data_IF_638594483449
#
_entry.id   IF_638594483449
#
_cell.length_a   1.000
_cell.length_b   1.000
_cell.length_c   1.000
_cell.angle_alpha   90.00
_cell.angle_beta   90.00
_cell.angle_gamma   90.00
#
_symmetry.space_group_name_H-M   'P 1'
#
loop_
_entity.id
_entity.type
_entity.pdbx_description
1 polymer ?
#
# COMPACT_ATOMS: atom_id res chain seq x y z
N UNK A 1 -3.35 -7.76 11.22
CA UNK A 1 -3.17 -9.38 11.32
C UNK A 1 -1.90 -9.33 11.08
N UNK A 2 -0.48 -9.90 11.92
CA UNK A 2 0.63 -10.03 11.03
C UNK A 2 1.22 -11.86 11.42
N UNK A 3 1.43 -12.54 10.53
CA UNK A 3 2.33 -13.58 10.68
C UNK A 3 4.36 -12.97 10.73
N UNK A 4 4.78 -14.36 11.53
CA UNK A 4 5.93 -14.47 12.26
C UNK A 4 6.22 -15.25 10.90
N UNK A 5 7.97 -15.32 10.79
CA UNK A 5 9.24 -16.26 10.26
C UNK A 5 9.65 -16.91 11.40
N UNK A 6 9.10 -18.08 11.92
CA UNK A 6 9.78 -19.25 12.80
C UNK A 6 9.27 -19.43 14.09
N UNK A 7 9.68 -19.22 15.03
CA UNK A 7 8.99 -19.83 16.19
C UNK A 7 9.04 -18.69 17.15
N UNK A 8 7.30 -18.87 18.06
CA UNK A 8 7.56 -17.97 19.16
C UNK A 8 8.61 -17.46 19.91
N UNK A 9 9.06 -16.43 20.08
CA UNK A 9 10.22 -16.15 20.64
C UNK A 9 11.14 -15.63 19.80
N UNK A 10 11.60 -15.72 18.39
CA UNK A 10 12.35 -15.06 17.48
C UNK A 10 13.18 -14.05 17.58
N UNK A 11 13.83 -13.91 16.55
CA UNK A 11 14.25 -12.51 16.29
C UNK A 11 13.03 -11.11 16.33
N UNK A 12 13.14 -10.20 16.16
CA UNK A 12 11.76 -9.14 15.94
C UNK A 12 12.66 -8.61 14.76
N UNK A 13 11.72 -8.13 14.37
CA UNK A 13 11.72 -7.35 12.52
C UNK A 13 11.37 -8.18 11.29
N UNK A 14 10.86 -9.54 11.49
CA UNK A 14 10.32 -10.99 10.72
C UNK A 14 9.26 -10.81 10.98
N UNK A 15 8.10 -9.96 11.10
CA UNK A 15 6.58 -10.07 10.48
C UNK A 15 6.30 -9.59 9.27
N UNK A 16 5.32 -10.24 8.66
CA UNK A 16 4.63 -9.62 7.39
C UNK A 16 3.48 -9.63 7.73
N UNK A 17 2.42 -8.38 7.40
CA UNK A 17 0.83 -8.47 7.78
C UNK A 17 0.16 -9.77 6.45
N UNK A 18 -0.72 -9.99 7.38
CA UNK A 18 -1.50 -11.22 6.83
C UNK A 18 -3.40 -10.88 6.45
N UNK A 19 -3.45 -10.05 7.33
CA UNK A 19 -4.96 -8.90 7.23
C UNK A 19 -4.51 -7.56 7.38
N UNK A 20 -5.06 -6.64 5.90
CA UNK A 20 -5.24 -5.14 6.32
C UNK A 20 -6.79 -4.37 5.90
N UNK A 21 -6.84 -3.56 6.67
CA UNK A 21 -8.18 -3.05 6.46
C UNK A 21 -7.55 -1.56 6.22
N UNK A 22 -8.07 -0.71 5.43
CA UNK A 22 -7.70 0.87 5.23
C UNK A 22 -8.90 1.35 5.15
N UNK A 23 -9.34 2.47 5.73
CA UNK A 23 -10.49 2.92 5.43
C UNK A 23 -10.70 4.42 5.07
N UNK A 24 -11.09 5.25 4.47
CA UNK A 24 -11.20 6.61 3.59
C UNK A 24 -12.30 7.12 4.19
N UNK A 25 -12.82 8.06 4.84
CA UNK A 25 -14.58 8.10 5.49
C UNK A 25 -14.82 9.18 4.89
N UNK A 26 -14.05 10.32 4.44
CA UNK A 26 -14.27 11.01 3.09
C UNK A 26 -14.99 10.72 2.12
N UNK A 27 -14.35 9.43 1.57
CA UNK A 27 -15.08 8.92 0.09
C UNK A 27 -16.27 7.76 0.60
N UNK A 28 -16.08 7.45 1.62
CA UNK A 28 -16.83 6.42 2.17
C UNK A 28 -16.19 4.62 1.14
N UNK A 29 -14.78 4.68 0.97
CA UNK A 29 -14.30 3.42 0.59
C UNK A 29 -13.27 2.89 1.70
N UNK A 30 -13.59 1.39 1.55
CA UNK A 30 -13.04 0.15 2.48
C UNK A 30 -12.10 -0.30 1.67
N UNK A 31 -10.77 -0.19 1.63
CA UNK A 31 -9.61 -1.32 0.94
C UNK A 31 -9.64 -2.88 2.47
N UNK A 32 -9.38 -3.94 1.81
CA UNK A 32 -9.23 -4.70 2.25
C UNK A 32 -8.66 -5.84 1.82
N UNK A 33 -7.91 -6.98 2.24
CA UNK A 33 -7.15 -7.92 1.72
C UNK A 33 -6.92 -9.02 3.08
N UNK A 34 -6.58 -10.03 2.77
CA UNK A 34 -5.61 -10.85 3.32
C UNK A 34 -4.99 -11.90 2.67
N UNK A 35 -3.77 -12.48 3.43
CA UNK A 35 -2.88 -13.32 2.54
C UNK A 35 -3.91 -14.70 1.93
N UNK A 36 -3.42 -14.74 0.35
CA UNK A 36 -3.94 -15.74 -0.84
C UNK A 36 -4.76 -15.48 -0.91
N UNK A 37 -5.80 -14.59 -0.69
CA UNK A 37 -7.64 -14.46 -1.13
C UNK A 37 -7.80 -12.72 -1.87
N UNK A 38 -6.45 -12.35 -2.20
CA UNK A 38 -7.16 -11.00 -3.02
C UNK A 38 -7.01 -9.97 -2.58
N UNK A 39 -7.00 -8.87 -2.85
CA UNK A 39 -7.56 -7.13 -2.41
C UNK A 39 -8.92 -6.98 -2.89
N UNK A 40 -9.80 -6.15 -2.15
CA UNK A 40 -10.90 -5.85 -2.31
C UNK A 40 -11.16 -4.22 -2.03
N UNK A 41 -12.06 -3.98 -2.40
CA UNK A 41 -12.51 -1.92 -2.56
C UNK A 41 -13.78 -2.51 -2.05
N UNK A 42 -14.62 -1.73 -1.28
CA UNK A 42 -15.73 -1.66 -1.19
C UNK A 42 -16.07 -0.40 -1.05
N UNK A 43 -17.56 0.38 -1.48
CA UNK A 43 -17.66 1.70 -1.43
C UNK A 43 -19.09 1.62 -0.44
N UNK A 44 -19.43 2.82 0.16
CA UNK A 44 -20.43 2.77 0.90
C UNK A 44 -20.47 1.87 1.88
N UNK A 45 -18.99 2.05 2.34
CA UNK A 45 -18.63 0.56 3.29
C UNK A 45 -19.40 1.40 5.01
N UNK A 46 -20.33 2.21 5.14
CA UNK A 46 -20.31 3.27 6.83
C UNK A 46 -21.99 2.12 6.67
N UNK A 47 -22.63 2.14 5.47
CA UNK A 47 -23.76 2.00 5.67
C UNK A 47 -24.45 0.67 5.23
N UNK A 48 -22.96 -0.25 5.01
CA UNK A 48 -22.87 -1.58 5.11
C UNK A 48 -22.53 -2.38 6.36
N UNK A 49 -23.50 -2.26 7.49
CA UNK A 49 -23.41 -2.98 8.78
C UNK A 49 -23.64 -4.07 8.78
N UNK A 50 -23.01 -4.64 9.85
CA UNK A 50 -23.61 -6.31 10.23
C UNK A 50 -23.83 -7.41 9.09
N UNK A 51 -22.79 -6.97 8.23
CA UNK A 51 -22.43 -7.88 6.98
C UNK A 51 -21.31 -9.00 7.62
N UNK A 52 -21.35 -10.44 7.52
CA UNK A 52 -20.14 -11.03 7.53
C UNK A 52 -19.15 -11.13 6.58
N UNK A 53 -18.26 -11.31 7.14
CA UNK A 53 -16.85 -11.14 5.64
C UNK A 53 -17.19 -11.80 4.38
N UNK A 54 -17.59 -13.01 4.96
CA UNK A 54 -17.87 -13.30 3.26
C UNK A 54 -19.11 -12.57 2.59
N UNK A 55 -20.03 -11.96 3.08
CA UNK A 55 -21.00 -11.20 2.32
C UNK A 55 -20.79 -9.77 2.15
N UNK A 56 -19.29 -9.46 2.78
CA UNK A 56 -18.75 -8.10 2.37
C UNK A 56 -17.86 -8.26 1.19
N UNK A 57 -17.47 -9.51 1.04
CA UNK A 57 -16.78 -10.19 -0.17
C UNK A 57 -17.59 -9.57 -1.46
N UNK A 58 -18.41 -10.71 -1.57
CA UNK A 58 -19.81 -10.76 -2.86
C UNK A 58 -20.31 -9.00 -2.78
N UNK A 59 -19.77 -8.55 -1.94
CA UNK A 59 -20.69 -6.68 -2.18
C UNK A 59 -19.26 -5.82 -2.67
N UNK A 60 -17.87 -6.55 -2.54
CA UNK A 60 -16.99 -5.46 -2.84
C UNK A 60 -16.36 -6.02 -4.47
N UNK A 61 -15.46 -4.79 -5.09
CA UNK A 61 -14.84 -5.14 -6.13
C UNK A 61 -13.24 -5.73 -5.65
N UNK A 62 -12.89 -6.92 -6.44
CA UNK A 62 -11.81 -7.01 -6.85
C UNK A 62 -10.81 -5.95 -7.20
N UNK A 63 -9.45 -6.17 -6.77
CA UNK A 63 -8.30 -5.14 -7.29
C UNK A 63 -7.15 -5.93 -7.78
N UNK A 64 -6.71 -5.70 -8.37
CA UNK A 64 -6.79 -4.37 -9.25
C UNK A 64 -7.82 -4.31 -10.10
N UNK A 65 -8.50 -2.94 -10.27
CA UNK A 65 -9.38 -2.60 -11.13
C UNK A 65 -8.79 -2.82 -12.74
N UNK A 66 -9.58 -3.82 -13.28
CA UNK A 66 -8.40 -4.02 -14.60
C UNK A 66 -8.98 -2.67 -15.81
N UNK A 67 -8.14 -2.02 -15.94
CA UNK A 67 -7.74 -0.57 -16.70
C UNK A 67 -6.59 -0.28 -17.54
N UNK A 68 -6.87 -0.63 -18.97
CA UNK A 68 -5.59 -0.15 -19.46
C UNK A 68 -5.12 1.47 -19.49
N UNK A 69 -4.06 1.45 -19.09
CA UNK A 69 -3.51 2.77 -18.77
C UNK A 69 -1.82 3.47 -19.78
N UNK A 70 -1.91 4.12 -20.22
CA UNK A 70 -0.71 4.65 -20.63
C UNK A 70 0.22 5.23 -20.41
N UNK A 71 -0.10 6.54 -19.36
CA UNK A 71 0.68 7.39 -17.93
C UNK A 71 0.90 6.45 -16.94
N UNK A 72 1.69 6.27 -16.72
CA UNK A 72 2.60 6.14 -15.51
C UNK A 72 2.67 7.35 -14.53
N UNK A 73 1.91 6.79 -13.56
CA UNK A 73 1.61 7.70 -12.14
C UNK A 73 2.11 7.88 -10.67
N UNK A 74 2.96 8.47 -10.45
CA UNK A 74 3.59 8.36 -9.28
C UNK A 74 2.91 8.99 -8.35
N UNK A 75 2.97 8.47 -7.27
CA UNK A 75 1.99 9.47 -6.39
C UNK A 75 3.18 9.57 -4.90
N UNK A 76 3.35 11.40 -4.77
CA UNK A 76 3.97 11.54 -4.05
C UNK A 76 3.42 12.50 -2.79
N UNK A 77 3.91 12.57 -2.04
CA UNK A 77 3.80 13.72 -0.39
C UNK A 77 3.58 14.62 -0.73
N UNK A 78 2.08 15.78 -0.39
CA UNK A 78 2.32 16.72 -0.57
C UNK A 78 2.79 17.57 0.38
N UNK A 79 3.46 17.26 1.74
CA UNK A 79 3.79 17.89 2.61
C UNK A 79 5.12 17.31 3.01
N UNK A 80 6.07 16.07 2.35
CA UNK A 80 6.90 15.56 2.34
C UNK A 80 7.76 15.16 0.84
N UNK A 81 8.13 16.40 0.02
CA UNK A 81 8.89 16.08 -0.96
C UNK A 81 10.46 16.10 -0.92
N UNK A 82 11.18 15.28 -1.06
CA UNK A 82 12.67 15.22 -0.82
C UNK A 82 13.39 15.09 -2.03
N UNK A 83 14.82 15.46 -2.28
CA UNK A 83 15.76 15.60 -3.73
C UNK A 83 16.01 14.10 -3.50
N UNK A 84 15.74 12.91 -2.75
CA UNK A 84 15.55 11.22 -3.38
C UNK A 84 14.39 11.29 -3.94
N UNK A 85 13.16 12.19 -3.92
CA UNK A 85 11.67 11.71 -4.40
C UNK A 85 12.07 12.39 -5.67
N UNK A 86 12.73 13.46 -6.14
CA UNK A 86 12.87 14.06 -7.13
C UNK A 86 13.64 13.36 -8.41
N UNK A 87 15.00 12.68 -7.75
CA UNK A 87 15.79 11.35 -7.88
C UNK A 87 14.84 10.61 -8.52
N UNK A 88 13.90 9.62 -7.91
CA UNK A 88 13.11 8.92 -8.25
C UNK A 88 12.40 8.86 -9.37
N UNK A 89 11.60 10.37 -9.09
CA UNK A 89 10.83 10.77 -10.49
C UNK A 89 11.48 10.88 -11.79
N UNK A 90 12.92 11.87 -11.57
CA UNK A 90 13.66 11.88 -12.70
C UNK A 90 14.08 10.43 -13.18
N UNK A 91 14.20 10.10 -12.23
CA UNK A 91 14.75 7.87 -13.28
C UNK A 91 13.40 7.26 -13.96
N UNK A 92 12.05 7.91 -13.44
CA UNK A 92 10.90 7.05 -14.15
C UNK A 92 10.75 8.07 -15.29
N UNK A 93 10.89 9.21 -15.62
CA UNK A 93 10.70 10.08 -16.83
C UNK A 93 11.71 9.53 -17.69
N UNK A 94 12.94 8.96 -17.51
CA UNK A 94 14.05 8.68 -18.61
C UNK A 94 13.26 6.80 -19.22
N UNK A 95 12.21 6.34 -17.91
CA UNK A 95 11.91 5.03 -18.39
C UNK A 95 10.50 4.77 -19.27
N UNK A 96 9.56 6.11 -18.98
CA UNK A 96 8.31 6.16 -19.69
C UNK A 96 8.31 7.18 -20.16
N UNK A 97 7.78 7.73 -21.32
CA UNK A 97 7.18 8.45 -22.04
C UNK A 97 5.78 9.83 -21.51
N UNK A 98 5.30 9.15 -21.15
CA UNK A 98 4.36 10.00 -20.19
C UNK A 98 4.31 9.84 -19.09
N UNK A 99 4.20 10.83 -18.14
CA UNK A 99 4.14 10.34 -16.56
C UNK A 99 3.47 11.64 -16.43
N UNK A 100 2.28 11.12 -14.84
CA UNK A 100 1.76 12.14 -14.08
C UNK A 100 2.57 11.86 -12.61
N UNK A 101 2.20 12.89 -11.88
CA UNK A 101 2.93 12.87 -10.67
C UNK A 101 1.30 13.72 -9.65
N UNK A 102 0.94 12.64 -8.87
CA UNK A 102 -0.26 13.55 -8.36
C UNK A 102 0.07 13.66 -6.79
N UNK A 103 -0.35 14.45 -5.97
CA UNK A 103 0.38 14.95 -4.41
C UNK A 103 -0.67 15.06 -3.50
N UNK A 104 -0.65 13.92 -2.91
CA UNK A 104 -1.87 13.84 -1.55
C UNK A 104 -1.11 13.30 -0.59
N UNK A 105 -1.81 13.44 0.66
CA UNK A 105 -1.76 12.86 2.17
C UNK A 105 -2.51 11.46 1.97
N UNK A 106 -2.52 11.17 3.00
CA UNK A 106 -3.28 10.01 3.68
C UNK A 106 -2.48 8.77 3.30
N UNK A 107 -2.90 7.75 4.32
CA UNK A 107 -2.83 6.27 3.81
C UNK A 107 -3.55 5.63 2.69
N UNK A 108 -4.43 6.88 2.06
CA UNK A 108 -5.11 6.21 0.95
C UNK A 108 -4.62 6.39 -0.39
N UNK A 109 -3.32 6.50 -0.53
CA UNK A 109 -2.10 6.06 -1.39
C UNK A 109 -2.04 4.77 -2.06
N UNK A 110 -1.74 4.03 -0.60
CA UNK A 110 -1.96 2.46 -1.19
C UNK A 110 -3.45 2.09 -2.07
N UNK A 111 -4.23 2.61 -1.59
CA UNK A 111 -5.92 1.96 -1.75
C UNK A 111 -5.79 1.99 -3.71
N UNK A 112 -5.21 3.48 -3.93
CA UNK A 112 -4.80 4.24 -5.62
C UNK A 112 -3.73 2.90 -6.08
N UNK A 113 -3.16 2.97 -5.29
CA UNK A 113 -1.93 1.84 -6.10
C UNK A 113 -2.46 0.40 -6.20
N UNK A 114 -3.12 0.06 -5.22
CA UNK A 114 -3.83 -1.18 -5.54
C UNK A 114 -4.92 -1.09 -6.37
N UNK A 115 -5.63 -0.11 -6.45
CA UNK A 115 -6.37 -0.27 -7.83
C UNK A 115 -5.99 -0.21 -8.92
N UNK A 116 -4.66 -0.20 -9.31
CA UNK A 116 -4.28 0.40 -10.50
C UNK A 116 -4.15 1.68 -11.12
N UNK A 117 -4.35 2.72 -9.98
CA UNK A 117 -4.65 4.04 -10.89
C UNK A 117 -3.70 5.01 -10.41
N UNK A 118 -2.77 4.15 -9.63
CA UNK A 118 -0.81 4.77 -9.99
C UNK A 118 -0.16 3.58 -9.56
N UNK A 119 1.39 3.95 -10.37
CA UNK A 119 1.82 3.09 -10.36
C UNK A 119 2.95 2.63 -9.43
N UNK A 120 3.61 3.59 -8.91
CA UNK A 120 4.69 3.87 -7.89
C UNK A 120 4.29 5.20 -6.83
N UNK A 121 4.78 4.77 -5.69
CA UNK A 121 4.95 6.09 -4.65
C UNK A 121 6.30 5.75 -3.96
N UNK A 122 6.89 6.14 -4.20
CA UNK A 122 8.28 6.46 -3.21
C UNK A 122 7.84 7.47 -1.73
N UNK A 123 8.35 6.86 -0.82
CA UNK A 123 8.35 7.70 0.50
C UNK A 123 9.94 7.98 1.16
N UNK A 124 10.37 8.94 0.75
CA UNK A 124 11.85 8.69 1.48
C UNK A 124 11.83 10.39 2.63
N UNK A 125 10.72 9.45 3.53
CA UNK A 125 10.41 10.60 4.37
C UNK A 125 10.12 9.49 6.16
N UNK A 126 10.38 9.41 7.09
CA UNK A 126 9.96 9.05 8.00
C UNK A 126 8.42 8.65 8.31
N UNK A 127 7.89 7.11 8.54
CA UNK A 127 6.97 6.87 8.84
C UNK A 127 6.82 5.53 10.18
N UNK A 128 5.98 5.23 10.18
CA UNK A 128 5.45 4.40 11.17
C UNK A 128 5.15 3.01 10.63
N UNK A 129 5.51 1.68 11.81
CA UNK A 129 5.45 0.72 10.78
C UNK A 129 3.43 0.43 11.36
N UNK A 130 2.78 1.36 11.22
CA UNK A 130 1.33 0.98 11.65
C UNK A 130 0.35 2.09 10.09
N UNK A 131 1.48 2.97 9.66
CA UNK A 131 1.38 3.54 8.54
C UNK A 131 1.16 2.90 7.12
N UNK A 132 1.59 1.97 7.23
CA UNK A 132 2.16 0.75 6.30
C UNK A 132 1.99 -0.07 6.26
N UNK A 133 1.67 -1.02 7.11
CA UNK A 133 1.45 -2.55 7.41
C UNK A 133 -0.13 -3.07 6.70
N UNK A 134 -0.80 -1.80 6.96
CA UNK A 134 -2.61 -2.55 6.55
C UNK A 134 -2.54 -2.39 4.81
N UNK A 135 -2.00 -1.15 4.37
CA UNK A 135 -1.56 -0.86 2.96
C UNK A 135 -0.18 -1.40 1.93
N UNK A 136 0.41 -2.39 2.97
CA UNK A 136 1.15 -3.30 2.29
C UNK A 136 0.25 -4.74 1.97
N UNK A 137 -0.05 -5.18 2.54
CA UNK A 137 -1.02 -6.18 1.95
C UNK A 137 -1.98 -5.99 1.15
N UNK A 138 -2.93 -5.04 1.56
CA UNK A 138 -2.91 -4.54 0.24
C UNK A 138 -2.94 -4.41 -1.03
N UNK A 139 -1.97 -3.73 -1.07
CA UNK A 139 -0.86 -3.44 -2.18
C UNK A 139 -0.16 -4.97 -2.85
N UNK A 140 -0.08 -5.95 -1.62
CA UNK A 140 0.48 -7.44 -2.18
C UNK A 140 -0.57 -8.48 -2.76
N UNK A 141 -1.64 -8.37 -1.77
CA UNK A 141 -2.50 -9.26 -2.92
C UNK A 141 -2.78 -8.34 -3.79
N UNK A 142 -2.93 -7.02 -4.52
CA UNK A 142 -3.44 -6.73 -5.33
C UNK A 142 -1.98 -6.62 -6.80
N UNK A 143 -1.15 -7.35 -6.21
CA UNK A 143 0.12 -7.58 -7.21
C UNK A 143 1.15 -6.67 -6.76
N UNK A 144 1.53 -5.72 -6.43
CA UNK A 144 2.67 -4.71 -5.99
C UNK A 144 3.21 -4.72 -4.90
N UNK A 145 4.46 -4.86 -4.73
CA UNK A 145 5.34 -4.84 -3.79
C UNK A 145 5.46 -3.69 -2.70
N UNK A 146 5.88 -3.44 -1.42
CA UNK A 146 6.30 -2.48 -0.78
C UNK A 146 7.87 -2.64 -0.36
N UNK A 147 8.64 -2.31 -0.80
CA UNK A 147 10.06 -2.48 -1.14
C UNK A 147 10.83 -1.74 0.09
N UNK A 148 11.98 -1.93 0.86
CA UNK A 148 12.14 -1.04 1.46
C UNK A 148 13.32 -0.89 1.48
N UNK A 149 13.74 -0.01 0.99
CA UNK A 149 14.99 1.14 0.18
C UNK A 149 16.07 0.07 0.85
N UNK A 150 16.25 0.32 2.04
CA UNK A 150 17.75 -0.20 2.49
C UNK A 150 18.11 -1.76 2.42
N UNK A 151 16.86 -2.56 2.27
CA UNK A 151 17.51 -3.77 2.40
C UNK A 151 16.86 -4.07 1.15
N UNK A 152 16.63 -3.55 -0.17
CA UNK A 152 15.93 -4.09 -1.56
C UNK A 152 14.92 -5.41 -1.63
N UNK A 153 14.07 -5.33 -0.38
CA UNK A 153 13.70 -6.77 0.18
C UNK A 153 11.97 -5.87 1.00
N UNK A 154 10.84 -7.05 0.36
CA UNK A 154 9.54 -6.63 0.62
C UNK A 154 10.04 -6.12 2.44
N UNK A 155 9.46 -4.88 3.17
CA UNK A 155 9.30 -4.18 4.53
C UNK A 155 8.77 -5.41 5.39
N UNK A 156 9.54 -5.36 6.55
CA UNK A 156 9.07 -6.23 7.39
C UNK A 156 9.00 -5.52 8.65
N UNK A 157 7.85 -5.84 9.85
CA UNK A 157 7.40 -5.44 10.88
C UNK A 157 7.78 -5.70 11.94
N UNK A 158 7.13 -6.03 13.28
CA UNK A 158 7.41 -6.22 14.69
C UNK A 158 8.89 -5.96 14.71
N UNK A 159 9.23 -4.55 14.34
CA UNK A 159 10.73 -4.03 14.95
C UNK A 159 10.71 -3.98 16.01
N UNK A 160 12.46 -3.45 16.44
CA UNK A 160 12.57 -3.04 17.58
C UNK A 160 12.03 -1.56 17.77
N UNK A 161 12.58 -0.91 16.69
CA UNK A 161 12.26 0.84 16.69
C UNK A 161 10.92 0.46 15.27
N UNK A 162 10.40 1.38 15.68
CA UNK A 162 8.86 1.33 14.92
C UNK A 162 8.89 2.49 13.86
N UNK A 163 9.83 3.07 13.73
CA UNK A 163 10.10 3.62 12.51
C UNK A 163 10.43 3.18 11.28
N UNK A 164 9.44 2.89 9.74
CA UNK A 164 10.29 2.36 9.33
C UNK A 164 11.61 3.05 8.80
N UNK A 165 12.56 1.91 7.05
CA UNK A 165 13.13 2.55 6.59
C UNK A 165 12.38 3.32 5.36
N UNK A 166 13.07 4.05 4.36
CA UNK A 166 12.09 4.63 3.32
C UNK A 166 12.26 3.43 3.12
N UNK A 167 10.71 3.67 1.43
CA UNK A 167 10.05 2.72 1.23
C UNK A 167 9.95 3.01 -0.49
N UNK A 168 9.18 2.26 -1.35
CA UNK A 168 9.00 2.42 -2.87
C UNK A 168 7.69 1.33 -2.77
N UNK A 169 6.79 1.78 -3.25
CA UNK A 169 5.51 0.99 -3.54
C UNK A 169 5.45 0.66 -4.86
N UNK A 170 5.49 -0.23 -5.61
CA UNK A 170 5.62 -0.79 -7.03
C UNK A 170 4.78 -1.47 -7.26
#
# INVERSE_FOLDING_TARGET
LMERDGLPGGPLGNSEPVLGLLYAPDTDVLYFAWKGAGAYRQKEAATKKDVSAYERISMSSPLPAEAARSTFTILASRSHRSPETDAFIKSMEAKHSDIAINSMGSAYKFGLLAEGTADAYPRYAPTMEWDTAAGQIICTEAGKELIDVSTNAPMRYNKNELVNNWFIVQ
#
